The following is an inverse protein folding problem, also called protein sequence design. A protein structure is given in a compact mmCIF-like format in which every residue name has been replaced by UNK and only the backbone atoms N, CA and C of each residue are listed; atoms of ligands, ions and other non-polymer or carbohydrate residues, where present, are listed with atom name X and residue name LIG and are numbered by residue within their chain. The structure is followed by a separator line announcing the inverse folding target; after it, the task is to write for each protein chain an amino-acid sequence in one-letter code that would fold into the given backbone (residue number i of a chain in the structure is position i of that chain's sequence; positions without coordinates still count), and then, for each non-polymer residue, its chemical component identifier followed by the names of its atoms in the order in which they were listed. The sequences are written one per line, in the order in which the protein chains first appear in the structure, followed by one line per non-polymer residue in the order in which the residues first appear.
data_IF_709079127389
#
_entry.id   IF_709079127389
#
_cell.length_a   1.000
_cell.length_b   1.000
_cell.length_c   1.000
_cell.angle_alpha   90.00
_cell.angle_beta   90.00
_cell.angle_gamma   90.00
#
_symmetry.space_group_name_H-M   'P 1'
#
loop_
_entity.id
_entity.type
_entity.pdbx_description
1 polymer ?
#
# COMPACT_ATOMS: atom_id res chain seq x y z
N UNK A 1 -23.28 0.13 -17.99
CA UNK A 1 -22.79 -0.60 -16.55
C UNK A 1 -22.28 0.01 -15.02
N UNK A 2 -22.74 0.69 -14.52
CA UNK A 2 -22.56 2.12 -13.74
C UNK A 2 -21.99 1.48 -11.98
N UNK A 3 -22.42 -0.54 -11.74
CA UNK A 3 -22.22 -1.20 -10.84
C UNK A 3 -20.77 -1.58 -10.55
N UNK A 4 -20.11 -1.56 -11.09
CA UNK A 4 -18.91 -2.21 -11.02
C UNK A 4 -17.43 -1.87 -10.74
N UNK A 5 -17.54 -1.01 -10.00
CA UNK A 5 -16.16 -0.33 -9.52
C UNK A 5 -16.71 -0.10 -7.99
N UNK A 6 -17.89 0.27 -7.48
CA UNK A 6 -17.44 0.67 -6.00
C UNK A 6 -17.87 -0.49 -4.67
N UNK A 7 -17.78 -1.70 -5.35
CA UNK A 7 -17.57 -3.05 -4.54
C UNK A 7 -16.02 -3.01 -4.05
N UNK A 8 -15.04 -2.21 -4.60
CA UNK A 8 -13.65 -2.33 -3.98
C UNK A 8 -13.56 -1.58 -2.92
N UNK A 9 -14.44 -0.46 -2.58
CA UNK A 9 -14.48 0.31 -1.60
C UNK A 9 -15.08 -0.08 -0.34
N UNK A 10 -16.15 -1.13 -0.27
CA UNK A 10 -16.59 -1.86 0.73
C UNK A 10 -16.07 -2.48 1.19
N UNK A 11 -15.84 -2.42 2.84
CA UNK A 11 -14.67 -3.84 2.96
C UNK A 11 -15.35 -4.89 2.94
N UNK A 12 -16.84 -5.37 3.02
CA UNK A 12 -17.11 -6.51 2.84
C UNK A 12 -16.90 -7.42 1.45
N UNK A 13 -16.73 -6.68 0.57
CA UNK A 13 -16.22 -7.08 -0.59
C UNK A 13 -15.07 -6.44 -1.39
N UNK A 14 -14.05 -5.37 -0.77
CA UNK A 14 -13.31 -5.37 -1.13
C UNK A 14 -12.17 -4.35 -0.19
N UNK A 15 -11.27 -3.78 -0.08
CA UNK A 15 -9.84 -3.55 0.38
C UNK A 15 -9.95 -2.35 0.27
N UNK A 16 -10.22 -1.35 -0.65
CA UNK A 16 -9.75 0.38 -1.08
C UNK A 16 -8.51 -0.15 -2.09
N UNK A 17 -7.80 0.98 -2.10
CA UNK A 17 -7.15 1.21 -3.06
C UNK A 17 -5.75 0.47 -2.92
N UNK A 18 -5.30 0.77 -1.62
CA UNK A 18 -3.67 0.01 -1.18
C UNK A 18 -4.02 -1.55 -1.53
N UNK A 19 -5.47 -2.13 -1.42
CA UNK A 19 -5.75 -3.52 -1.67
C UNK A 19 -5.97 -3.60 -3.47
N UNK A 20 -5.82 -2.46 -4.29
CA UNK A 20 -5.75 -3.16 -5.82
C UNK A 20 -4.44 -2.86 -6.70
N UNK A 21 -4.28 -1.66 -6.07
CA UNK A 21 -2.89 -1.28 -6.45
C UNK A 21 -1.65 -1.84 -5.97
N UNK A 22 -1.58 -1.89 -4.64
CA UNK A 22 -0.72 -2.15 -3.43
C UNK A 22 0.19 -3.18 -3.60
N UNK A 23 -0.39 -4.66 -4.22
CA UNK A 23 0.51 -5.82 -4.26
C UNK A 23 1.22 -5.74 -5.18
N UNK A 24 0.53 -5.18 -6.78
CA UNK A 24 1.75 -5.19 -7.91
C UNK A 24 3.06 -3.79 -7.66
N UNK A 25 2.90 -2.75 -6.53
CA UNK A 25 4.30 -2.06 -6.21
C UNK A 25 4.73 -2.72 -5.33
N UNK A 26 4.65 -3.23 -4.16
CA UNK A 26 4.69 -3.46 -2.97
C UNK A 26 5.83 -4.71 -3.39
N UNK A 27 5.52 -5.70 -4.30
CA UNK A 27 5.97 -6.85 -4.74
C UNK A 27 7.81 -6.25 -5.11
N UNK A 28 7.74 -5.29 -5.80
CA UNK A 28 8.43 -4.40 -6.35
C UNK A 28 9.43 -3.94 -5.70
N UNK A 29 8.83 -3.42 -4.65
CA UNK A 29 9.15 -2.41 -3.59
C UNK A 29 10.24 -3.53 -2.84
N UNK A 30 9.64 -4.81 -2.66
CA UNK A 30 9.78 -5.94 -1.68
C UNK A 30 11.05 -6.61 -2.19
N UNK A 31 10.80 -6.77 -4.09
CA UNK A 31 11.73 -7.27 -4.65
C UNK A 31 13.46 -6.07 -4.57
N UNK A 32 13.41 -4.94 -4.60
CA UNK A 32 14.08 -4.05 -4.45
C UNK A 32 14.99 -4.05 -2.92
N UNK A 33 14.10 -4.76 -2.32
CA UNK A 33 14.22 -4.81 -0.74
C UNK A 33 15.35 -6.36 -0.40
N UNK A 34 15.18 -7.28 -1.48
CA UNK A 34 15.90 -8.48 -1.57
C UNK A 34 14.71 -9.40 -1.05
N UNK A 35 13.77 -9.40 -1.03
CA UNK A 35 12.56 -10.14 -1.13
C UNK A 35 12.10 -10.34 0.17
N UNK A 36 12.37 -9.45 1.22
CA UNK A 36 12.33 -10.01 2.60
C UNK A 36 10.52 -10.68 2.50
N UNK A 37 10.78 -11.77 3.73
CA UNK A 37 8.94 -12.23 4.07
C UNK A 37 8.53 -11.08 4.48
N UNK A 38 7.50 -11.22 5.48
CA UNK A 38 6.24 -10.24 6.10
C UNK A 38 7.27 -9.44 6.97
N UNK A 39 7.25 -8.08 7.28
CA UNK A 39 7.69 -6.88 7.95
C UNK A 39 7.34 -7.26 9.58
N UNK A 40 8.45 -7.28 10.22
CA UNK A 40 7.94 -7.23 11.80
C UNK A 40 7.09 -6.08 12.39
N UNK A 41 7.23 -4.95 11.78
CA UNK A 41 5.74 -3.86 12.49
C UNK A 41 5.28 -3.54 11.33
N UNK A 42 3.86 -3.09 11.41
CA UNK A 42 3.11 -2.40 10.60
C UNK A 42 2.16 -1.00 10.76
N UNK A 43 1.91 -0.20 10.44
CA UNK A 43 1.19 0.80 10.66
C UNK A 43 0.85 1.90 9.87
N UNK A 44 -0.65 2.41 9.46
CA UNK A 44 -1.02 3.01 8.34
C UNK A 44 -1.74 4.16 8.92
N UNK A 45 -1.92 5.51 8.22
CA UNK A 45 -2.14 6.67 8.51
C UNK A 45 -3.18 7.11 7.41
N UNK A 46 -4.40 7.56 7.37
CA UNK A 46 -5.28 7.72 6.20
C UNK A 46 -6.60 7.85 6.40
N UNK A 47 -7.68 7.89 5.70
CA UNK A 47 -9.04 8.36 5.60
C UNK A 47 -9.74 7.84 4.11
N UNK A 48 -10.74 8.41 4.33
CA UNK A 48 -11.69 8.82 3.02
C UNK A 48 -12.23 10.09 3.00
N UNK A 49 -11.66 11.00 2.22
CA UNK A 49 -11.87 12.37 1.54
C UNK A 49 -12.19 12.81 0.65
N UNK A 50 -12.48 14.33 0.77
CA UNK A 50 -13.39 15.01 -0.91
C UNK A 50 -14.50 14.28 -0.79
N UNK A 51 -15.62 13.99 0.30
CA UNK A 51 -16.64 13.13 0.26
C UNK A 51 -17.64 14.30 -0.19
N UNK A 52 -17.48 15.66 0.32
CA UNK A 52 -18.75 16.45 -0.03
C UNK A 52 -19.57 17.05 -0.93
N UNK A 53 -18.83 16.64 -2.09
CA UNK A 53 -19.06 16.77 -3.32
C UNK A 53 -20.08 15.66 -4.82
N UNK A 54 -19.58 14.44 -3.66
CA UNK A 54 -20.11 13.11 -4.29
C UNK A 54 -21.05 12.50 -3.04
N UNK A 55 -21.89 11.56 -3.76
CA UNK A 55 -22.69 10.48 -3.40
C UNK A 55 -22.11 9.22 -2.82
N UNK A 56 -20.82 9.05 -2.29
CA UNK A 56 -19.91 8.60 -1.94
C UNK A 56 -20.12 7.72 -0.51
N UNK A 57 -20.13 6.65 -0.82
CA UNK A 57 -21.15 5.48 0.10
C UNK A 57 -19.67 4.64 0.50
N UNK A 58 -18.22 4.90 0.04
CA UNK A 58 -17.15 3.79 0.09
C UNK A 58 -16.78 3.91 2.00
N UNK A 59 -15.96 2.88 2.17
CA UNK A 59 -16.00 3.01 3.38
C UNK A 59 -13.64 2.21 3.92
N UNK A 60 -13.71 1.86 2.76
CA UNK A 60 -12.13 2.21 3.05
C UNK A 60 -11.40 3.13 2.54
N UNK A 61 -10.29 3.53 2.67
CA UNK A 61 -9.65 4.55 2.71
C UNK A 61 -8.99 4.77 1.26
N UNK A 62 -9.28 6.22 0.26
CA UNK A 62 -9.38 6.75 -0.71
C UNK A 62 -7.55 7.60 -0.78
N UNK A 63 -6.88 8.01 0.60
CA UNK A 63 -6.13 8.48 0.67
C UNK A 63 -5.36 7.66 1.86
N UNK A 64 -3.93 6.78 1.97
CA UNK A 64 -3.16 6.10 2.73
C UNK A 64 -1.93 6.03 2.72
N UNK A 65 -0.96 6.72 3.87
CA UNK A 65 -0.07 6.14 4.07
C UNK A 65 0.66 4.85 5.38
N UNK A 66 1.33 3.71 4.36
CA UNK A 66 1.27 2.49 4.98
C UNK A 66 2.97 2.78 5.23
N UNK A 67 3.47 2.13 6.29
CA UNK A 67 4.86 1.87 6.46
C UNK A 67 5.14 0.64 7.03
N UNK A 68 5.95 0.28 7.27
CA UNK A 68 6.44 -1.54 7.16
C UNK A 68 7.78 -1.60 7.15
N UNK A 69 8.38 -1.76 8.64
CA UNK A 69 9.62 -1.63 9.38
C UNK A 69 10.71 -2.54 8.46
N UNK A 70 10.77 -3.01 7.76
CA UNK A 70 11.80 -3.24 6.63
C UNK A 70 13.54 -3.18 7.02
N UNK A 71 14.51 -3.86 6.74
CA UNK A 71 15.39 -3.75 6.88
C UNK A 71 16.47 -3.91 5.60
N UNK A 72 17.42 -3.15 4.97
CA UNK A 72 17.83 -1.93 5.42
C UNK A 72 17.27 -0.77 5.55
N UNK A 73 16.62 -0.93 5.13
CA UNK A 73 15.73 0.59 4.65
C UNK A 73 14.07 0.24 5.07
N UNK A 74 12.94 1.41 5.54
CA UNK A 74 11.47 0.97 5.02
C UNK A 74 10.95 0.81 4.47
N UNK A 75 9.76 0.08 4.04
CA UNK A 75 8.89 0.34 2.67
C UNK A 75 7.48 1.03 3.48
N UNK A 76 7.34 2.21 2.60
CA UNK A 76 6.32 2.96 2.57
C UNK A 76 5.44 3.17 1.43
N UNK A 77 4.00 2.67 1.47
CA UNK A 77 2.99 3.14 0.67
C UNK A 77 2.28 4.19 0.36
N UNK A 78 2.09 5.10 -0.41
CA UNK A 78 1.20 5.96 -0.44
C UNK A 78 0.25 5.61 -1.51
N UNK A 79 -1.10 5.93 -1.11
CA UNK A 79 -2.52 5.89 -1.76
C UNK A 79 -3.01 7.51 -1.74
N UNK A 80 -2.90 8.20 -3.19
CA UNK A 80 -3.13 9.13 -3.02
C UNK A 80 -4.59 9.39 -4.17
N UNK A 81 -5.96 9.23 -3.74
CA UNK A 81 -7.19 9.02 -4.55
C UNK A 81 -7.43 10.32 -4.71
N UNK A 82 -7.35 11.20 -4.38
CA UNK A 82 -8.12 12.43 -5.06
C UNK A 82 -7.04 13.37 -6.35
N UNK A 83 -7.33 14.39 -7.04
CA UNK A 83 -6.40 14.57 -8.21
C UNK A 83 -5.13 15.18 -7.43
N UNK A 84 -4.43 16.19 -8.17
CA UNK A 84 -3.21 16.43 -7.57
C UNK A 84 -3.35 17.61 -7.27
N UNK A 85 -4.90 18.42 -7.28
CA UNK A 85 -5.63 20.20 -6.47
C UNK A 85 -7.29 19.82 -6.94
N UNK A 86 -7.61 20.52 -6.17
CA UNK A 86 -9.34 20.75 -6.30
C UNK A 86 -9.66 21.67 -8.19
N UNK A 87 -10.65 20.58 -8.66
CA UNK A 87 -10.83 21.36 -9.88
C UNK A 87 -10.00 20.53 -11.44
N UNK A 88 -8.91 19.63 -10.87
CA UNK A 88 -8.06 19.11 -11.48
C UNK A 88 -8.58 17.92 -11.99
N UNK A 89 -7.87 17.53 -13.74
CA UNK A 89 -8.26 15.78 -14.04
C UNK A 89 -6.90 15.29 -13.81
N UNK A 90 -5.71 15.62 -13.64
CA UNK A 90 -4.44 14.94 -13.57
C UNK A 90 -4.65 14.29 -11.98
N UNK A 91 -4.35 13.17 -11.63
CA UNK A 91 -3.64 12.49 -10.62
C UNK A 91 -2.48 13.40 -10.06
N UNK A 92 -2.56 12.89 -8.76
CA UNK A 92 -1.22 13.11 -8.03
C UNK A 92 0.03 12.44 -8.25
N UNK A 93 1.38 12.53 -8.48
CA UNK A 93 2.23 12.01 -8.58
C UNK A 93 3.39 12.30 -7.91
N UNK A 94 4.57 11.48 -7.73
CA UNK A 94 5.67 11.46 -6.04
C UNK A 94 6.63 11.56 -7.72
N UNK A 95 8.05 12.24 -7.74
CA UNK A 95 8.77 12.39 -8.59
C UNK A 95 8.59 12.55 -9.77
N UNK A 96 7.47 12.59 -10.47
CA UNK A 96 6.68 12.48 -11.90
C UNK A 96 6.13 10.62 -12.07
N UNK A 97 6.44 10.14 -11.07
CA UNK A 97 5.59 8.83 -11.35
C UNK A 97 4.18 8.68 -10.36
N UNK A 98 2.73 8.56 -11.32
CA UNK A 98 1.91 8.08 -10.74
C UNK A 98 1.32 7.14 -10.21
N UNK A 99 1.86 6.07 -10.13
CA UNK A 99 1.83 4.59 -10.11
C UNK A 99 2.92 4.11 -10.43
N UNK A 100 3.48 3.39 -9.26
CA UNK A 100 4.89 2.63 -9.54
C UNK A 100 5.56 3.48 -8.39
N UNK A 101 7.18 3.15 -8.16
CA UNK A 101 8.11 2.83 -6.93
C UNK A 101 9.13 3.81 -7.11
N UNK A 102 9.68 4.58 -5.98
CA UNK A 102 11.04 5.13 -5.97
C UNK A 102 12.05 4.41 -4.77
N UNK A 103 13.25 4.15 -5.50
CA UNK A 103 13.99 3.59 -4.77
C UNK A 103 14.64 4.80 -4.57
N UNK A 104 14.99 5.04 -2.69
CA UNK A 104 15.71 6.03 -2.59
C UNK A 104 17.38 5.67 -1.83
N UNK A 105 18.80 6.27 -2.62
CA UNK A 105 19.65 5.94 -1.44
C UNK A 105 20.11 6.81 -0.88
N UNK A 106 21.15 6.90 -0.72
CA UNK A 106 22.40 8.10 -0.24
C UNK A 106 22.67 8.80 -1.41
N UNK A 107 23.35 8.31 -2.58
CA UNK A 107 23.42 9.06 -4.12
C UNK A 107 22.57 9.49 -4.94
N UNK A 108 21.24 9.49 -4.75
CA UNK A 108 20.15 9.58 -5.38
C UNK A 108 18.91 8.78 -5.15
N UNK A 109 18.21 8.75 -6.05
CA UNK A 109 16.65 7.95 -6.26
C UNK A 109 16.30 7.53 -7.70
N UNK A 110 15.96 5.95 -7.67
CA UNK A 110 14.90 5.46 -8.97
C UNK A 110 13.51 5.52 -8.81
N UNK A 111 13.04 6.78 -9.24
CA UNK A 111 11.81 6.53 -9.56
C UNK A 111 10.74 5.66 -10.79
N UNK A 112 9.84 4.42 -10.71
CA UNK A 112 10.04 3.60 -11.67
C UNK A 112 8.81 3.49 -11.59
N UNK A 113 8.23 2.76 -13.28
CA UNK A 113 6.92 1.97 -13.13
C UNK A 113 7.21 0.71 -13.77
N UNK A 114 5.82 0.03 -14.70
CA UNK A 114 6.30 -1.27 -15.37
C UNK A 114 7.07 -0.99 -16.32
N UNK A 115 7.46 0.29 -17.45
CA UNK A 115 8.19 0.54 -18.11
C UNK A 115 9.11 0.98 -17.81
N UNK A 116 9.76 0.79 -16.71
CA UNK A 116 11.43 1.39 -16.94
C UNK A 116 10.94 3.14 -15.86
N UNK A 117 12.41 3.26 -15.94
CA UNK A 117 12.88 4.58 -14.94
C UNK A 117 13.93 5.34 -15.42
N UNK A 118 14.69 6.16 -14.69
CA UNK A 118 16.19 6.70 -14.92
C UNK A 118 15.95 7.14 -13.67
N UNK A 119 17.24 6.48 -13.13
CA UNK A 119 18.06 7.03 -11.79
C UNK A 119 18.55 8.54 -11.91
N UNK A 120 18.05 9.28 -10.88
CA UNK A 120 18.81 10.96 -11.00
C UNK A 120 19.86 10.65 -9.36
N UNK A 121 20.79 11.73 -9.40
CA UNK A 121 21.19 12.28 -8.64
C UNK A 121 20.41 12.67 -7.68
N UNK A 122 21.21 13.14 -6.43
CA UNK A 122 20.27 14.19 -5.12
C UNK A 122 20.14 15.45 -6.36
N UNK A 123 20.77 15.85 -6.82
CA UNK A 123 20.41 17.15 -7.89
C UNK A 123 19.84 17.36 -8.98
N UNK A 124 19.13 15.91 -9.11
CA UNK A 124 17.90 16.18 -10.52
C UNK A 124 18.67 15.54 -11.72
N UNK A 125 19.47 15.19 -11.67
CA UNK A 125 20.57 14.95 -12.57
C UNK A 125 20.78 13.44 -13.44
N UNK A 126 19.90 13.11 -14.61
CA UNK A 126 19.78 12.12 -15.29
C UNK A 126 21.14 11.12 -14.95
N UNK A 127 21.29 10.31 -14.58
CA UNK A 127 22.52 9.13 -14.33
C UNK A 127 22.36 8.00 -15.85
N UNK A 128 21.17 7.13 -15.25
CA UNK A 128 21.03 6.28 -16.09
C UNK A 128 19.66 5.82 -15.98
N UNK A 129 19.02 4.82 -17.75
CA UNK A 129 17.67 4.83 -17.49
C UNK A 129 17.54 3.24 -17.94
N UNK A 130 16.28 2.53 -17.09
CA UNK A 130 16.19 1.51 -17.53
C UNK A 130 15.10 1.16 -17.85
N UNK A 131 14.70 0.32 -18.82
CA UNK A 131 13.76 0.37 -19.43
C UNK A 131 13.11 -1.04 -19.09
N UNK A 132 11.84 -1.17 -18.75
CA UNK A 132 10.66 -2.44 -18.15
C UNK A 132 10.14 -3.11 -19.47
N UNK A 133 9.64 -3.74 -19.23
CA UNK A 133 8.56 -4.29 -20.06
C UNK A 133 6.98 -4.50 -20.27
N UNK A 134 6.37 -3.09 -19.40
CA UNK A 134 4.98 -3.05 -18.99
C UNK A 134 4.30 -4.67 -18.57
N UNK A 135 5.04 -5.61 -18.02
CA UNK A 135 4.17 -7.09 -17.72
C UNK A 135 4.46 -8.03 -18.67
N UNK A 136 4.67 -7.81 -19.97
CA UNK A 136 4.60 -8.57 -20.78
C UNK A 136 5.58 -9.35 -21.14
N UNK A 137 5.02 -10.38 -21.54
CA UNK A 137 5.42 -12.21 -20.78
C UNK A 137 4.99 -12.91 -19.69
N UNK A 138 4.31 -12.39 -19.03
CA UNK A 138 3.78 -12.60 -18.14
C UNK A 138 3.45 -14.27 -18.05
N UNK A 139 2.07 -14.21 -19.19
CA UNK A 139 1.46 -15.43 -19.61
C UNK A 139 1.88 -16.27 -19.79
N UNK A 140 2.94 -16.40 -20.48
CA UNK A 140 3.73 -16.88 -21.82
C UNK A 140 4.64 -17.97 -20.89
N UNK A 141 5.61 -16.90 -19.51
CA UNK A 141 5.89 -17.78 -18.36
C UNK A 141 5.07 -18.79 -17.62
N UNK A 142 3.79 -18.43 -17.39
CA UNK A 142 2.78 -19.16 -16.46
C UNK A 142 2.82 -20.33 -17.54
N UNK A 143 2.13 -20.73 -18.67
CA UNK A 143 2.07 -21.40 -19.68
C UNK A 143 3.72 -22.43 -19.79
N UNK A 144 3.95 -21.67 -19.88
CA UNK A 144 5.68 -22.41 -19.66
C UNK A 144 6.28 -23.40 -18.74
N UNK A 145 5.97 -23.15 -17.13
CA UNK A 145 5.88 -23.29 -16.18
C UNK A 145 5.56 -24.39 -16.16
N UNK A 146 4.00 -24.44 -16.36
CA UNK A 146 2.84 -25.46 -16.34
C UNK A 146 3.42 -26.39 -17.18
N UNK A 147 3.97 -26.67 -18.39
CA UNK A 147 4.12 -27.18 -19.10
C UNK A 147 5.64 -28.36 -18.92
N UNK A 148 6.30 -27.24 -18.40
CA UNK A 148 7.69 -27.66 -18.21
C UNK A 148 7.29 -28.92 -16.63
N UNK A 149 6.38 -28.64 -15.48
CA UNK A 149 6.20 -29.34 -14.66
C UNK A 149 7.27 -28.52 -13.42
N UNK A 150 8.27 -27.59 -13.68
CA UNK A 150 9.24 -27.40 -13.06
C UNK A 150 8.92 -25.74 -12.32
N UNK A 151 8.93 -25.59 -10.56
CA UNK A 151 8.24 -24.71 -10.42
C UNK A 151 9.56 -23.53 -10.68
N UNK A 152 10.51 -23.70 -10.23
CA UNK A 152 11.90 -23.05 -10.87
C UNK A 152 11.90 -22.14 -12.65
N UNK A 153 10.79 -22.66 -13.26
CA UNK A 153 10.69 -22.19 -14.12
C UNK A 153 9.76 -20.51 -14.17
N UNK A 154 8.72 -20.74 -13.63
CA UNK A 154 8.15 -19.89 -12.43
C UNK A 154 8.76 -18.15 -12.27
N UNK A 155 8.41 -17.26 -13.08
CA UNK A 155 9.15 -16.31 -12.90
C UNK A 155 8.59 -15.11 -11.38
N UNK A 156 7.28 -15.45 -11.55
CA UNK A 156 6.52 -15.39 -9.48
C UNK A 156 5.69 -16.15 -8.97
N UNK A 157 6.03 -17.13 -8.26
CA UNK A 157 5.27 -18.15 -7.51
C UNK A 157 4.37 -17.39 -6.62
N UNK A 158 3.08 -17.93 -6.29
CA UNK A 158 2.04 -18.19 -5.24
C UNK A 158 2.64 -17.09 -3.71
N UNK A 159 3.55 -17.79 -3.45
CA UNK A 159 4.26 -17.04 -2.24
C UNK A 159 4.43 -15.48 -1.96
N UNK A 160 5.10 -15.37 -3.13
CA UNK A 160 5.52 -14.07 -3.91
C UNK A 160 4.41 -13.05 -3.38
N UNK A 161 3.16 -13.33 -4.30
CA UNK A 161 2.22 -13.10 -4.47
C UNK A 161 0.95 -12.96 -3.38
N UNK A 162 1.78 -13.89 -2.30
CA UNK A 162 0.80 -13.61 -0.83
C UNK A 162 1.25 -13.17 -0.05
N UNK A 163 2.46 -12.51 0.18
CA UNK A 163 3.78 -12.18 0.80
C UNK A 163 3.14 -10.52 0.56
N UNK A 164 3.43 -10.18 -0.29
CA UNK A 164 3.03 -8.99 -1.51
C UNK A 164 1.41 -8.29 -0.73
N UNK A 165 0.26 -9.18 -1.32
CA UNK A 165 -0.72 -8.67 -0.79
C UNK A 165 -0.89 -9.11 0.80
N UNK A 166 -0.58 -9.68 1.52
CA UNK A 166 -0.27 -9.62 3.09
C UNK A 166 0.02 -8.29 3.66
N UNK A 167 1.39 -7.39 3.24
CA UNK A 167 1.07 -5.93 3.42
C UNK A 167 0.13 -5.24 3.15
N UNK A 168 -0.46 -4.83 2.07
CA UNK A 168 -2.05 -4.81 2.05
C UNK A 168 -3.07 -4.88 2.75
N UNK A 169 -3.34 -6.11 3.70
CA UNK A 169 -4.04 -6.66 4.59
C UNK A 169 -3.42 -6.08 6.08
N UNK A 170 -2.16 -6.27 6.56
CA UNK A 170 -1.80 -5.51 7.36
C UNK A 170 -2.03 -3.83 7.60
N UNK A 171 -1.41 -3.11 6.44
CA UNK A 171 -1.98 -1.50 6.48
C UNK A 171 -3.24 -1.87 6.54
N UNK A 172 -4.27 -2.10 5.98
CA UNK A 172 -5.58 -2.09 6.45
C UNK A 172 -6.11 -2.77 7.76
N UNK A 173 -5.86 -3.37 8.39
CA UNK A 173 -5.63 -3.96 9.78
C UNK A 173 -5.97 -2.86 10.49
N UNK A 174 -4.18 -2.52 10.53
CA UNK A 174 -3.81 -0.76 11.43
C UNK A 174 -5.25 0.00 11.17
N UNK A 175 -5.43 0.23 9.79
CA UNK A 175 -6.24 1.33 9.67
C UNK A 175 -7.95 0.94 10.49
N UNK A 176 -8.02 0.08 10.18
CA UNK A 176 -9.82 -0.34 10.98
C UNK A 176 -9.41 -0.37 12.15
N UNK A 177 -8.35 -1.09 12.66
CA UNK A 177 -8.26 -0.39 13.97
C UNK A 177 -8.06 1.15 14.58
N UNK A 178 -7.93 1.86 13.62
CA UNK A 178 -6.99 3.19 14.05
C UNK A 178 -8.46 4.10 14.86
N UNK A 179 -7.96 5.14 15.42
CA UNK A 179 -8.69 6.47 16.07
C UNK A 179 -8.91 8.08 15.01
N UNK A 180 -9.93 8.63 14.97
CA UNK A 180 -9.42 9.93 15.13
C UNK A 180 -8.27 10.51 15.66
N UNK A 181 -7.92 11.53 14.54
CA UNK A 181 -6.50 12.10 15.24
C UNK A 181 -6.22 13.32 14.61
N UNK A 182 -5.75 14.34 15.01
CA UNK A 182 -5.73 15.84 14.76
C UNK A 182 -3.95 15.51 13.82
N UNK A 183 -4.13 16.37 13.17
CA UNK A 183 -2.43 16.18 12.10
C UNK A 183 -1.15 16.85 13.79
N UNK A 184 -1.39 17.23 14.28
CA UNK A 184 -0.52 17.54 15.63
C UNK A 184 -0.47 16.52 16.42
N UNK A 185 -1.57 15.82 17.03
CA UNK A 185 -1.60 14.17 17.48
C UNK A 185 -0.88 13.23 16.90
N UNK A 186 -1.03 13.37 15.32
CA UNK A 186 -0.53 12.12 14.42
C UNK A 186 1.19 12.44 14.15
N UNK A 187 1.60 14.16 13.44
CA UNK A 187 2.93 14.32 14.29
C UNK A 187 3.33 13.92 15.35
N UNK A 188 2.64 13.67 16.57
CA UNK A 188 3.65 13.48 17.77
C UNK A 188 3.71 12.10 17.84
N UNK A 189 2.38 11.19 16.92
CA UNK A 189 3.04 9.98 17.34
C UNK A 189 3.88 9.35 16.18
N UNK A 190 4.10 10.05 15.43
CA UNK A 190 4.97 9.60 14.14
C UNK A 190 6.85 9.65 14.62
N UNK A 191 6.87 10.87 16.04
CA UNK A 191 7.78 11.17 16.26
C UNK A 191 9.25 11.70 15.21
N UNK A 192 10.53 10.62 15.79
CA UNK A 192 11.56 11.30 15.20
C UNK A 192 11.62 10.32 14.02
N UNK A 193 10.74 9.70 12.96
CA UNK A 193 10.68 8.57 11.86
C UNK A 193 10.31 9.94 10.66
N UNK A 194 11.92 10.05 10.35
CA UNK A 194 11.76 11.32 9.29
C UNK A 194 11.05 11.02 8.24
N UNK A 195 11.21 9.33 7.56
CA UNK A 195 10.58 8.99 6.34
C UNK A 195 9.26 8.92 6.60
N UNK A 196 8.92 8.69 7.64
CA UNK A 196 7.03 8.69 7.80
C UNK A 196 6.30 10.64 8.04
N UNK A 197 7.36 10.96 8.91
CA UNK A 197 7.06 12.54 8.64
C UNK A 197 6.96 13.02 7.51
N UNK A 198 7.94 12.42 6.43
CA UNK A 198 8.02 13.16 5.35
C UNK A 198 6.65 12.68 4.32
N UNK A 199 6.48 11.27 4.38
CA UNK A 199 5.27 10.88 3.99
C UNK A 199 3.90 11.49 4.20
N UNK A 200 3.76 11.88 5.78
CA UNK A 200 2.64 12.45 6.24
C UNK A 200 2.48 13.84 5.57
N UNK A 201 3.46 14.35 5.41
CA UNK A 201 3.41 15.87 5.33
C UNK A 201 3.37 15.95 3.78
N UNK A 202 3.54 15.20 2.87
CA UNK A 202 3.22 15.18 1.88
C UNK A 202 1.17 14.83 1.42
N UNK A 203 0.95 13.48 2.31
CA UNK A 203 -0.75 13.52 2.87
C UNK A 203 -1.07 14.90 2.87
N UNK A 204 -0.65 15.85 3.81
CA UNK A 204 -1.19 17.01 3.94
C UNK A 204 -1.23 18.00 3.04
N UNK A 205 -0.13 18.22 1.83
CA UNK A 205 -0.28 18.97 1.25
C UNK A 205 -1.08 18.30 -0.10
N UNK A 206 -1.38 16.88 0.07
CA UNK A 206 -2.07 16.67 -1.11
C UNK A 206 -3.70 17.08 -0.68
N UNK A 207 -3.90 17.15 1.01
CA UNK A 207 -5.32 17.15 1.17
C UNK A 207 -5.48 18.02 0.94
N UNK A 208 -4.58 19.71 1.42
CA UNK A 208 -4.98 20.90 1.18
C UNK A 208 -5.12 20.97 0.13
N UNK A 209 -4.28 21.07 -1.15
CA UNK A 209 -4.29 21.05 -2.36
C UNK A 209 -5.75 20.42 -3.05
N UNK A 210 -6.17 19.95 -2.67
CA UNK A 210 -8.14 19.52 -2.65
C UNK A 210 -8.78 20.38 -1.73
N UNK A 211 -8.76 21.17 -1.01
CA UNK A 211 -9.30 21.64 -0.27
C UNK A 211 -10.39 20.75 0.66
N UNK A 212 -9.29 19.88 1.27
CA UNK A 212 -10.31 18.94 2.59
C UNK A 212 -10.49 19.54 3.66
N UNK A 213 -11.58 19.37 4.73
CA UNK A 213 -12.03 20.28 5.86
C UNK A 213 -11.63 18.94 6.85
N UNK A 214 -10.67 19.41 7.59
CA UNK A 214 -9.77 18.29 8.78
C UNK A 214 -10.74 17.75 9.85
N UNK A 215 -11.51 19.15 9.98
CA UNK A 215 -12.54 18.98 11.12
C UNK A 215 -13.66 18.24 11.05
N UNK A 216 -14.17 18.07 9.28
CA UNK A 216 -15.02 17.37 9.16
C UNK A 216 -15.34 15.76 8.67
N UNK A 217 -13.64 15.98 8.28
CA UNK A 217 -13.14 14.82 7.25
C UNK A 217 -11.60 14.48 8.23
N UNK A 218 -11.77 13.91 9.59
CA UNK A 218 -10.54 13.52 10.31
C UNK A 218 -10.26 12.54 9.87
N UNK A 219 -8.51 12.36 10.12
CA UNK A 219 -7.73 11.45 9.59
C UNK A 219 -7.57 10.32 10.53
N UNK A 220 -7.55 8.97 10.24
CA UNK A 220 -7.50 7.69 10.54
C UNK A 220 -6.11 7.54 11.14
N UNK A 221 -5.60 7.79 12.15
CA UNK A 221 -4.30 6.89 12.59
C UNK A 221 -4.38 5.50 13.14
N UNK A 222 -3.82 4.15 12.23
CA UNK A 222 -3.82 2.58 13.28
C UNK A 222 -2.58 2.56 14.38
N UNK A 223 -2.93 1.32 15.12
CA UNK A 223 -2.03 1.25 15.41
C UNK A 223 -0.81 0.54 14.88
N UNK A 224 0.45 0.79 15.79
CA UNK A 224 1.36 -0.41 15.26
C UNK A 224 0.94 -1.66 16.35
N UNK A 225 0.85 -2.38 14.39
CA UNK A 225 1.00 -3.94 14.54
C UNK A 225 2.03 -4.56 14.98
N UNK A 226 2.88 -5.41 15.71
CA UNK A 226 3.43 -6.77 15.23
C UNK A 226 3.14 -7.78 14.75
N UNK A 227 4.16 -8.55 13.90
CA UNK A 227 3.46 -9.36 13.02
C UNK A 227 4.51 -10.56 13.82
N UNK A 228 4.53 -11.93 14.00
CA UNK A 228 4.65 -13.07 14.27
C UNK A 228 4.76 -13.93 12.07
N UNK A 229 5.93 -13.27 11.88
CA UNK A 229 6.42 -14.00 10.88
C UNK A 229 5.95 -15.12 10.00
N UNK A 230 6.50 -16.09 11.12
CA UNK A 230 6.59 -17.75 10.80
C UNK A 230 5.24 -18.22 10.97
N UNK A 231 4.55 -17.48 11.96
CA UNK A 231 3.04 -17.69 12.53
C UNK A 231 2.03 -17.41 11.03
N UNK A 232 2.19 -16.17 10.57
CA UNK A 232 1.62 -15.26 9.70
C UNK A 232 0.80 -14.76 10.69
N UNK A 233 1.15 -14.37 12.45
CA UNK A 233 0.18 -13.52 13.22
C UNK A 233 0.53 -12.44 14.20
N UNK A 234 -0.81 -11.69 14.26
CA UNK A 234 -0.35 -10.66 14.69
C UNK A 234 -0.18 -10.78 16.41
N UNK A 235 0.72 -10.36 16.87
CA UNK A 235 1.65 -11.01 18.21
C UNK A 235 1.62 -8.95 19.32
N UNK A 236 1.36 -9.01 20.46
CA UNK A 236 1.30 -7.70 21.05
C UNK A 236 0.47 -7.13 21.25
N UNK A 237 0.53 -5.73 21.46
CA UNK A 237 -0.51 -4.54 21.12
C UNK A 237 -1.47 -5.16 20.37
N UNK A 238 -2.65 -4.66 20.72
CA UNK A 238 -3.87 -5.08 19.70
C UNK A 238 -3.79 -6.01 19.01
N UNK A 239 -3.50 -7.38 19.12
CA UNK A 239 -3.19 -8.73 18.45
C UNK A 239 -4.69 -9.07 18.41
N UNK A 240 -4.95 -9.37 19.83
CA UNK A 240 -6.51 -10.00 19.74
C UNK A 240 -7.31 -9.84 18.63
N UNK A 241 -7.71 -7.88 18.46
CA UNK A 241 -8.24 -7.23 17.87
C UNK A 241 -7.94 -7.87 16.03
N UNK A 242 -6.71 -6.98 15.83
CA UNK A 242 -6.03 -7.65 14.65
C UNK A 242 -6.15 -8.86 13.91
N UNK A 243 -6.00 -9.79 15.16
CA UNK A 243 -6.17 -11.17 14.58
C UNK A 243 -7.77 -11.39 14.36
N UNK A 244 -8.43 -10.94 14.58
CA UNK A 244 -10.29 -11.15 13.87
C UNK A 244 -9.94 -10.76 12.56
N UNK A 245 -9.38 -10.04 11.53
CA UNK A 245 -9.25 -9.20 10.27
C UNK A 245 -8.14 -10.38 9.41
N UNK A 246 -7.61 -11.51 9.94
CA UNK A 246 -6.80 -12.68 9.24
C UNK A 246 -7.49 -13.16 8.45
N UNK A 247 -8.72 -13.76 9.25
CA UNK A 247 -9.92 -14.03 8.26
C UNK A 247 -11.52 -13.67 8.61
N UNK A 248 -12.06 -13.64 7.29
CA UNK A 248 -13.28 -13.55 7.16
C UNK A 248 -14.09 -14.19 8.33
N UNK A 249 -15.14 -13.57 8.83
CA UNK A 249 -16.63 -14.51 9.90
C UNK A 249 -16.96 -14.85 8.13
N UNK A 250 -16.49 -16.41 8.08
CA UNK A 250 -17.59 -16.95 7.04
C UNK A 250 -18.80 -17.18 7.28
N UNK A 251 -19.64 -17.21 6.00
CA UNK A 251 -20.92 -17.44 6.35
C UNK A 251 -21.22 -18.95 5.99
N UNK A 252 -22.24 -19.69 6.88
CA UNK A 252 -22.28 -21.18 6.27
C UNK A 252 -23.45 -21.22 5.58
N UNK A 253 -23.27 -22.38 5.12
CA UNK A 253 -22.16 -23.55 5.12
C UNK A 253 -20.62 -22.91 3.92
N UNK A 254 -20.66 -22.13 3.77
CA UNK A 254 -19.40 -21.68 2.73
C UNK A 254 -18.42 -21.19 3.81
N UNK A 255 -17.74 -22.31 4.90
CA UNK A 255 -16.17 -21.81 5.61
C UNK A 255 -15.23 -22.59 4.71
N UNK A 256 -14.25 -22.11 5.00
CA UNK A 256 -12.78 -22.17 4.73
C UNK A 256 -12.52 -23.37 5.66
N UNK A 257 -11.94 -24.61 5.77
CA UNK A 257 -11.41 -25.53 6.83
C UNK A 257 -10.40 -25.31 7.50
N UNK A 258 -10.77 -25.65 8.88
CA UNK A 258 -9.44 -24.94 9.48
C UNK A 258 -8.04 -25.96 8.86
N UNK A 259 -8.46 -26.78 8.50
CA UNK A 259 -7.39 -27.84 7.78
C UNK A 259 -7.71 -28.57 6.84
N UNK A 260 -6.64 -28.19 5.62
CA UNK A 260 -7.25 -28.88 4.31
C UNK A 260 -6.55 -30.27 4.36
#
# INVERSE_FOLDING_TARGET
SQFHYVWHWMWNTGNGDIGNQGPHEMDIARWALGDPGLPRHAFSIGGRFGMGETDDVGETANTQIAYFDYKPAPLIFEVRGLPRKKGDRAMDHFRGTRVGDCVQCEGGYFPCDDGGGWIYDNDGKRIKQFTGRGGAGHHENFIQAVRSRKVSDLNGDIEIGHLSAALCHMANTSHRLGKKASPEEIKTTIGDNAEMMDSFNRMLEHLAANEVDLEKEPITIGPMLTMDADKEQYVGEHSELANMFLKRNYREPFVVPENV
#
